data_IF_456237770311
#
_entry.id   IF_456237770311
#
_cell.length_a   1.000
_cell.length_b   1.000
_cell.length_c   1.000
_cell.angle_alpha   90.00
_cell.angle_beta   90.00
_cell.angle_gamma   90.00
#
_symmetry.space_group_name_H-M   'P 1'
#
loop_
_entity.id
_entity.type
_entity.pdbx_description
1 polymer ?
#
# COMPACT_ATOMS: atom_id res chain seq x y z
N UNK A 1 -23.94 23.42 36.83
CA UNK A 1 -23.17 23.94 35.24
C UNK A 1 -21.36 23.44 35.53
N UNK A 2 -20.62 23.14 36.39
CA UNK A 2 -19.49 22.06 36.53
C UNK A 2 -19.19 20.79 35.74
N UNK A 3 -20.44 20.28 36.17
CA UNK A 3 -20.35 18.61 35.60
C UNK A 3 -20.48 19.35 34.28
N UNK A 4 -20.94 19.70 33.37
CA UNK A 4 -20.90 19.83 31.99
C UNK A 4 -19.63 20.15 31.39
N UNK A 5 -18.79 20.60 31.69
CA UNK A 5 -17.19 20.86 31.13
C UNK A 5 -16.28 19.80 31.37
N UNK A 6 -16.70 18.98 32.17
CA UNK A 6 -15.66 17.43 32.62
C UNK A 6 -16.01 16.39 31.46
N UNK A 7 -17.52 17.06 30.91
CA UNK A 7 -17.69 15.48 30.01
C UNK A 7 -17.17 16.34 28.76
N UNK A 8 -16.79 17.61 28.08
CA UNK A 8 -15.95 18.27 26.85
C UNK A 8 -14.65 18.21 27.00
N UNK A 9 -14.00 18.20 28.33
CA UNK A 9 -12.66 17.71 28.32
C UNK A 9 -12.36 16.11 27.98
N UNK A 10 -13.28 15.76 28.74
CA UNK A 10 -13.34 13.83 28.60
C UNK A 10 -12.95 13.63 27.05
N UNK A 11 -14.04 13.86 26.08
CA UNK A 11 -14.33 14.17 25.11
C UNK A 11 -13.38 14.45 23.85
N UNK A 12 -12.31 15.26 24.42
CA UNK A 12 -11.46 16.26 23.67
C UNK A 12 -10.10 15.05 23.56
N UNK A 13 -9.89 14.32 24.60
CA UNK A 13 -8.86 13.17 25.18
C UNK A 13 -9.16 12.27 23.93
N UNK A 14 -10.39 12.00 24.00
CA UNK A 14 -10.60 10.81 23.49
C UNK A 14 -10.50 10.67 21.57
N UNK A 15 -10.19 11.71 21.10
CA UNK A 15 -10.09 12.46 19.46
C UNK A 15 -8.46 12.03 18.70
N UNK A 16 -7.78 11.43 19.68
CA UNK A 16 -6.35 11.18 18.68
C UNK A 16 -5.96 9.44 19.08
N UNK A 17 -7.12 9.05 19.20
CA UNK A 17 -6.73 7.82 18.76
C UNK A 17 -7.19 6.72 17.09
N UNK A 18 -7.38 7.76 16.14
CA UNK A 18 -6.86 7.34 14.51
C UNK A 18 -4.92 6.79 14.95
N UNK A 19 -5.67 5.42 14.41
CA UNK A 19 -4.32 4.84 14.41
C UNK A 19 -3.77 4.96 12.53
N UNK A 20 -2.61 5.25 13.18
CA UNK A 20 -1.77 5.61 11.40
C UNK A 20 -2.04 4.80 10.68
N UNK A 21 -2.08 5.00 9.64
CA UNK A 21 -1.83 3.75 7.91
C UNK A 21 -0.67 2.50 8.55
N UNK A 22 0.46 3.28 9.30
CA UNK A 22 1.85 3.20 9.40
C UNK A 22 2.06 1.91 10.63
N UNK A 23 1.15 2.73 11.80
CA UNK A 23 0.77 1.37 12.71
C UNK A 23 -0.01 0.18 12.36
N UNK A 24 -1.17 0.48 11.53
CA UNK A 24 -1.54 -0.73 10.82
C UNK A 24 -0.52 -1.65 10.21
N UNK A 25 0.39 -1.23 9.65
CA UNK A 25 1.33 -2.05 9.02
C UNK A 25 2.32 -2.93 9.90
N UNK A 26 2.61 -1.94 11.07
CA UNK A 26 3.81 -2.54 11.85
C UNK A 26 2.88 -3.86 12.94
N UNK A 27 1.39 -3.82 13.01
CA UNK A 27 0.30 -5.04 13.45
C UNK A 27 0.42 -5.91 12.50
N UNK A 28 0.93 -6.08 11.00
CA UNK A 28 0.82 -6.58 10.09
C UNK A 28 2.09 -7.38 9.98
N UNK A 29 3.51 -6.74 10.15
CA UNK A 29 4.48 -7.42 10.16
C UNK A 29 4.66 -8.06 11.67
N UNK A 30 4.27 -7.47 12.72
CA UNK A 30 4.20 -8.57 13.84
C UNK A 30 2.88 -7.83 14.82
N UNK A 31 2.07 -8.64 15.35
CA UNK A 31 0.85 -8.52 16.43
C UNK A 31 1.53 -7.83 17.53
N UNK A 32 1.35 -6.43 18.19
CA UNK A 32 1.74 -5.63 19.23
C UNK A 32 2.90 -5.17 18.52
N UNK A 33 3.52 -5.10 18.06
CA UNK A 33 4.60 -4.03 17.60
C UNK A 33 4.39 -2.53 17.65
N UNK A 34 3.61 -1.97 17.42
CA UNK A 34 2.78 -0.57 17.17
C UNK A 34 3.29 -0.18 18.48
N UNK A 35 3.51 -0.28 19.79
CA UNK A 35 3.25 -0.41 20.61
C UNK A 35 4.65 0.14 21.21
N UNK A 36 5.81 -0.23 19.99
CA UNK A 36 7.38 -0.02 20.56
C UNK A 36 7.81 1.39 19.62
N UNK A 37 6.71 1.86 18.99
CA UNK A 37 7.20 3.14 18.16
C UNK A 37 6.38 4.45 18.24
N UNK A 38 6.96 5.20 17.85
CA UNK A 38 6.13 6.69 18.04
C UNK A 38 5.96 7.20 16.77
N UNK A 39 5.09 7.23 15.83
CA UNK A 39 4.71 7.81 14.55
C UNK A 39 4.38 9.19 14.47
N UNK A 40 5.07 9.78 13.62
CA UNK A 40 4.76 11.40 13.89
C UNK A 40 5.50 11.93 12.60
N UNK A 41 3.62 12.62 12.02
CA UNK A 41 4.18 13.68 10.75
C UNK A 41 4.78 14.84 11.04
N UNK A 42 5.53 15.10 10.13
CA UNK A 42 5.95 16.75 10.29
C UNK A 42 6.39 17.07 8.79
N UNK A 43 5.67 18.61 8.54
CA UNK A 43 5.48 19.45 7.05
C UNK A 43 6.91 19.14 6.43
N UNK A 44 6.82 19.03 5.58
CA UNK A 44 8.57 19.70 4.43
C UNK A 44 8.23 19.97 3.22
N UNK A 45 9.12 20.54 2.67
CA UNK A 45 9.03 20.75 1.65
C UNK A 45 9.80 19.29 0.43
N UNK A 46 10.32 18.81 1.22
CA UNK A 46 11.68 17.97 0.72
C UNK A 46 10.85 16.15 1.08
N UNK A 47 10.90 15.44 0.28
CA UNK A 47 10.47 14.19 1.01
C UNK A 47 11.77 13.81 1.90
N UNK A 48 11.08 13.01 3.26
CA UNK A 48 12.26 12.82 3.93
C UNK A 48 11.10 11.56 5.20
N UNK A 49 12.28 10.68 5.70
CA UNK A 49 12.06 10.17 7.11
C UNK A 49 13.44 10.56 7.80
N UNK A 50 12.66 10.36 9.23
CA UNK A 50 14.24 10.65 10.19
C UNK A 50 13.49 9.45 11.38
N UNK A 51 14.93 9.37 12.07
CA UNK A 51 14.76 7.99 13.07
C UNK A 51 15.09 8.97 14.50
N UNK A 52 14.75 8.69 15.38
CA UNK A 52 15.15 9.54 16.41
C UNK A 52 14.45 8.09 17.84
N UNK A 53 15.05 8.76 19.16
CA UNK A 53 14.83 7.71 20.20
C UNK A 53 14.02 8.60 21.00
N UNK A 54 13.03 7.81 21.77
CA UNK A 54 12.34 8.30 23.36
C UNK A 54 12.14 7.45 24.40
N UNK A 55 12.99 6.84 25.34
CA UNK A 55 13.22 5.81 26.19
C UNK A 55 13.42 4.74 25.50
N UNK A 56 12.39 4.06 25.44
CA UNK A 56 11.72 2.44 24.90
C UNK A 56 11.71 2.40 23.49
N UNK A 57 11.07 3.20 23.21
CA UNK A 57 10.18 3.74 21.80
C UNK A 57 11.34 4.27 20.85
N UNK A 58 11.15 3.90 19.59
CA UNK A 58 11.63 4.28 18.42
C UNK A 58 10.93 4.97 17.98
N UNK A 59 11.48 6.73 17.42
CA UNK A 59 10.52 7.00 16.90
C UNK A 59 11.29 7.61 15.29
N UNK A 60 9.79 7.66 14.36
CA UNK A 60 9.96 7.15 13.20
C UNK A 60 8.86 8.89 12.49
N UNK A 61 9.65 9.70 11.91
CA UNK A 61 9.33 10.94 11.23
C UNK A 61 9.19 10.85 10.12
N UNK A 62 8.29 11.45 9.23
CA UNK A 62 8.57 12.08 8.12
C UNK A 62 7.11 13.01 7.34
N UNK A 63 7.26 13.26 6.57
CA UNK A 63 6.21 14.24 5.91
C UNK A 63 4.82 13.73 5.21
N UNK A 64 4.96 12.12 5.06
CA UNK A 64 4.02 11.79 4.58
C UNK A 64 4.08 9.89 5.24
N UNK A 65 3.18 9.10 5.02
CA UNK A 65 3.13 7.71 5.30
C UNK A 65 4.16 7.09 5.05
N UNK A 66 4.35 7.30 3.40
CA UNK A 66 5.30 6.20 2.73
C UNK A 66 6.64 6.71 3.09
N UNK A 67 6.83 7.41 3.34
CA UNK A 67 8.55 8.28 3.67
C UNK A 67 8.56 7.83 5.42
N UNK A 68 7.14 7.72 6.30
CA UNK A 68 7.75 7.22 7.48
C UNK A 68 7.50 5.29 6.94
N UNK A 69 7.06 4.83 6.93
CA UNK A 69 7.19 3.25 6.56
C UNK A 69 8.67 3.01 6.05
N UNK A 70 8.82 3.80 5.29
CA UNK A 70 10.06 3.86 4.39
C UNK A 70 11.38 3.81 5.69
N UNK A 71 11.04 4.73 6.58
CA UNK A 71 11.76 5.21 7.73
C UNK A 71 11.62 3.66 8.97
N UNK A 72 10.80 3.16 8.80
CA UNK A 72 10.35 1.94 9.63
C UNK A 72 11.23 0.81 8.71
N UNK A 73 11.23 0.45 7.32
CA UNK A 73 11.86 -0.48 6.78
C UNK A 73 13.51 -0.15 7.09
N UNK A 74 13.91 0.82 6.91
CA UNK A 74 14.98 1.53 7.25
C UNK A 74 15.53 1.09 8.56
N UNK A 75 15.18 1.37 9.58
CA UNK A 75 15.18 0.68 10.58
C UNK A 75 15.54 -0.68 11.11
N UNK A 76 14.17 -1.30 10.53
CA UNK A 76 14.45 -2.74 10.41
C UNK A 76 15.09 -3.71 9.64
N UNK A 77 15.39 -3.25 8.73
CA UNK A 77 16.78 -3.89 8.31
C UNK A 77 18.54 -3.42 9.05
N UNK A 78 18.30 -2.24 8.88
CA UNK A 78 19.78 -1.56 9.88
C UNK A 78 20.08 -1.71 10.84
N UNK A 79 19.00 -1.53 11.63
CA UNK A 79 18.94 -1.41 12.93
C UNK A 79 18.62 -3.02 14.07
N UNK A 80 17.74 -3.79 13.54
CA UNK A 80 17.23 -4.60 14.01
C UNK A 80 17.41 -6.05 13.19
N UNK A 81 18.28 -5.75 12.33
CA UNK A 81 18.39 -7.42 10.89
C UNK A 81 17.00 -7.51 11.06
N UNK A 82 16.29 -7.41 10.38
CA UNK A 82 14.82 -7.98 9.91
C UNK A 82 14.95 -7.42 8.30
N UNK A 83 15.07 -8.17 7.44
CA UNK A 83 14.55 -7.69 5.87
C UNK A 83 13.20 -8.36 5.72
N UNK A 84 12.29 -7.49 5.14
CA UNK A 84 11.43 -7.91 4.70
C UNK A 84 11.33 -7.49 3.39
N UNK A 85 10.53 -8.37 2.17
CA UNK A 85 10.81 -8.41 0.83
C UNK A 85 9.36 -9.41 0.40
N UNK A 86 9.27 -9.16 -0.77
CA UNK A 86 8.27 -9.82 -1.57
C UNK A 86 8.26 -11.52 -0.98
N UNK A 87 9.22 -12.54 -0.95
CA UNK A 87 8.89 -13.66 -0.14
C UNK A 87 8.72 -13.61 1.46
N UNK A 88 8.69 -12.54 2.13
CA UNK A 88 8.30 -12.14 3.57
C UNK A 88 8.04 -11.29 4.01
N UNK A 89 6.80 -10.81 4.02
CA UNK A 89 6.01 -9.82 4.89
C UNK A 89 5.63 -9.78 6.83
N UNK A 90 6.65 -10.59 6.96
CA UNK A 90 6.31 -10.77 8.23
C UNK A 90 7.08 -11.31 9.28
N UNK A 91 7.37 -10.79 10.52
CA UNK A 91 9.02 -11.20 11.28
C UNK A 91 8.40 -10.41 12.93
N UNK A 92 9.31 -11.80 13.80
CA UNK A 92 9.02 -11.64 14.87
C UNK A 92 10.15 -10.22 15.77
N UNK A 93 9.73 -8.94 15.80
CA UNK A 93 10.44 -8.27 16.71
C UNK A 93 10.96 -8.14 17.82
N UNK A 94 12.68 -8.09 18.23
CA UNK A 94 13.05 -8.33 19.37
C UNK A 94 12.29 -7.70 20.48
N UNK A 95 12.47 -8.03 21.37
CA UNK A 95 11.25 -7.86 22.62
C UNK A 95 12.00 -6.24 23.10
N UNK A 96 13.32 -6.02 23.22
CA UNK A 96 13.82 -4.92 22.99
C UNK A 96 14.66 -4.25 21.85
N UNK A 97 13.65 -3.10 21.39
CA UNK A 97 14.35 -2.71 19.99
C UNK A 97 15.99 -2.46 20.29
N UNK A 98 16.92 -2.46 19.38
CA UNK A 98 17.98 -1.81 19.15
C UNK A 98 17.62 -0.58 18.90
N UNK A 99 18.23 0.53 20.00
CA UNK A 99 18.38 1.87 20.05
C UNK A 99 18.91 2.31 19.16
N UNK A 100 18.21 3.60 18.70
CA UNK A 100 18.49 4.49 17.75
C UNK A 100 19.59 5.67 18.81
N UNK A 101 20.43 5.40 18.23
CA UNK A 101 21.86 6.42 19.29
C UNK A 101 22.17 7.46 18.90
N UNK A 102 21.93 7.68 17.64
CA UNK A 102 22.10 9.44 16.99
C UNK A 102 20.89 9.53 15.97
N UNK A 103 20.63 10.57 16.36
CA UNK A 103 19.31 10.97 15.00
C UNK A 103 19.62 10.90 13.96
N UNK A 104 18.72 10.33 13.14
CA UNK A 104 19.39 10.38 11.49
C UNK A 104 18.25 10.67 10.69
N UNK A 105 18.57 11.49 9.68
CA UNK A 105 17.54 12.02 8.42
C UNK A 105 17.87 11.53 7.21
N UNK A 106 16.54 11.29 6.38
CA UNK A 106 17.29 10.87 5.00
C UNK A 106 16.05 11.69 4.28
N UNK A 107 16.98 12.35 2.91
CA UNK A 107 15.93 12.72 2.07
C UNK A 107 16.00 12.47 0.86
N UNK A 108 15.60 12.51 -0.34
CA UNK A 108 15.12 12.23 -1.64
C UNK A 108 14.51 13.85 -2.27
N UNK A 109 15.03 13.95 -3.61
CA UNK A 109 14.73 15.36 -4.21
C UNK A 109 13.55 13.81 -5.76
N UNK A 110 13.32 13.18 -5.33
CA UNK A 110 12.70 12.24 -6.60
C UNK A 110 11.10 12.16 -5.78
N UNK A 111 10.29 12.86 -7.04
CA UNK A 111 9.08 13.76 -6.47
C UNK A 111 8.31 11.83 -6.40
N UNK A 112 8.45 11.38 -7.87
CA UNK A 112 8.11 10.21 -8.21
C UNK A 112 8.48 9.02 -8.01
N UNK A 113 8.39 7.79 -7.29
CA UNK A 113 8.61 6.62 -7.09
C UNK A 113 8.00 5.67 -7.60
N UNK A 114 8.25 5.33 -8.91
CA UNK A 114 6.71 4.50 -9.64
C UNK A 114 7.37 2.82 -9.61
N UNK A 115 6.30 1.93 -8.92
CA UNK A 115 6.28 0.72 -9.46
C UNK A 115 5.58 -0.02 -9.76
N UNK A 116 5.56 -1.61 -10.19
CA UNK A 116 5.01 -2.42 -11.21
C UNK A 116 4.90 -1.93 -12.81
N UNK A 117 4.92 -2.39 -13.70
CA UNK A 117 4.75 -2.56 -14.83
C UNK A 117 4.17 -3.52 -15.61
N UNK A 118 3.63 -3.14 -16.64
CA UNK A 118 2.29 -3.82 -17.17
C UNK A 118 2.59 -5.52 -17.34
N UNK A 119 3.54 -5.87 -17.41
CA UNK A 119 4.04 -7.21 -17.54
C UNK A 119 3.62 -7.90 -16.10
N UNK A 120 3.96 -7.10 -14.86
CA UNK A 120 3.96 -7.55 -13.41
C UNK A 120 2.56 -8.52 -13.40
N UNK A 121 1.65 -7.53 -13.83
CA UNK A 121 -0.14 -8.21 -13.97
C UNK A 121 -0.59 -9.40 -14.08
N UNK A 122 0.30 -10.23 -15.33
CA UNK A 122 0.55 -11.64 -16.14
C UNK A 122 1.21 -12.30 -15.45
N UNK A 123 2.23 -11.76 -14.53
CA UNK A 123 3.37 -12.71 -13.66
C UNK A 123 3.40 -13.32 -12.74
N UNK A 124 3.48 -11.86 -11.52
CA UNK A 124 3.11 -12.21 -10.24
C UNK A 124 1.69 -11.81 -9.79
N UNK A 125 0.92 -11.23 -10.06
CA UNK A 125 -0.16 -10.61 -9.55
C UNK A 125 -1.55 -10.89 -10.39
N UNK A 126 -1.79 -12.05 -11.70
CA UNK A 126 -2.30 -11.89 -12.63
C UNK A 126 -4.03 -12.90 -11.59
N UNK A 127 -3.24 -13.49 -10.84
CA UNK A 127 -4.44 -13.67 -10.07
C UNK A 127 -4.56 -13.38 -8.15
N UNK A 128 -3.86 -12.13 -8.28
CA UNK A 128 -4.48 -11.60 -7.21
C UNK A 128 -4.90 -10.93 -6.48
N UNK A 129 -5.69 -12.15 -5.64
CA UNK A 129 -6.70 -11.07 -4.68
C UNK A 129 -6.39 -10.30 -3.82
N UNK A 130 -7.55 -10.06 -3.14
CA UNK A 130 -7.09 -8.55 -1.87
C UNK A 130 -5.54 -8.95 -0.93
N UNK A 131 -5.73 -9.96 -0.70
CA UNK A 131 -4.43 -10.86 0.71
C UNK A 131 -3.25 -10.52 -0.42
N UNK A 132 -3.18 -10.55 -0.92
CA UNK A 132 -1.84 -10.44 -2.06
C UNK A 132 -2.10 -9.10 -2.32
N UNK A 133 -2.68 -7.92 -3.12
CA UNK A 133 -2.92 -6.80 -2.94
C UNK A 133 -2.19 -6.26 -1.78
N UNK A 134 -2.70 -6.73 -0.25
CA UNK A 134 -2.38 -5.84 0.63
C UNK A 134 -1.16 -6.16 1.04
N UNK A 135 -0.41 -6.98 0.85
CA UNK A 135 1.20 -7.22 0.88
C UNK A 135 1.67 -6.86 0.24
N UNK A 136 1.45 -6.49 -1.30
CA UNK A 136 1.87 -5.50 -2.50
C UNK A 136 1.74 -4.24 -1.91
N UNK A 137 1.04 -3.63 -1.65
CA UNK A 137 0.71 -1.87 -1.30
C UNK A 137 1.65 -1.86 0.35
N UNK A 138 1.56 -2.75 0.88
CA UNK A 138 2.75 -2.89 2.71
C UNK A 138 3.90 -2.98 1.57
N UNK A 139 4.20 -3.82 1.01
CA UNK A 139 5.76 -3.85 0.52
C UNK A 139 6.21 -2.65 -0.44
N UNK A 140 5.28 -2.34 -1.43
CA UNK A 140 5.31 -0.62 -2.06
C UNK A 140 6.23 0.58 -0.84
N UNK A 141 5.04 0.68 0.25
CA UNK A 141 4.76 1.62 1.24
C UNK A 141 6.48 1.30 1.72
N UNK A 142 6.94 0.66 2.36
CA UNK A 142 8.12 0.39 3.04
C UNK A 142 9.38 0.33 2.53
N UNK A 143 9.60 0.48 1.24
CA UNK A 143 10.28 0.73 -0.27
C UNK A 143 10.16 2.29 -0.78
N UNK A 144 9.48 3.01 -0.25
CA UNK A 144 9.15 4.12 -0.07
C UNK A 144 8.21 4.87 -1.70
N UNK A 145 7.76 3.33 -2.46
CA UNK A 145 7.45 3.57 -3.64
C UNK A 145 5.54 4.79 -3.55
N UNK A 146 5.59 5.81 -3.78
CA UNK A 146 4.65 6.41 -3.79
C UNK A 146 3.75 7.15 -5.20
N UNK A 147 4.14 6.14 -6.06
CA UNK A 147 2.93 5.95 -7.66
C UNK A 147 3.13 4.84 -8.35
N UNK A 148 2.47 3.80 -7.35
CA UNK A 148 2.08 2.25 -8.44
C UNK A 148 1.55 2.27 -9.56
N UNK A 149 1.58 1.74 -10.40
CA UNK A 149 0.43 1.38 -11.60
C UNK A 149 -0.70 0.68 -10.87
N UNK A 150 -1.66 0.80 -11.07
CA UNK A 150 -3.22 0.47 -10.69
C UNK A 150 -4.06 0.19 -11.85
N UNK A 151 -3.77 -1.04 -12.56
CA UNK A 151 -4.44 -1.48 -14.03
C UNK A 151 -5.41 -2.17 -13.76
N UNK A 152 -5.56 -2.65 -12.66
CA UNK A 152 -6.63 -3.45 -12.15
C UNK A 152 -8.16 -3.00 -12.57
N UNK A 153 -9.27 -3.71 -13.26
CA UNK A 153 -10.43 -4.15 -13.26
C UNK A 153 -10.39 -2.32 -14.94
N UNK A 154 -9.41 -2.58 -15.28
CA UNK A 154 -9.13 -1.71 -16.79
C UNK A 154 -10.12 -2.45 -17.83
N UNK A 155 -10.51 -3.38 -17.75
CA UNK A 155 -11.53 -3.99 -18.82
C UNK A 155 -13.03 -3.41 -18.64
N UNK A 156 -13.13 -3.26 -17.63
CA UNK A 156 -14.59 -2.91 -16.92
C UNK A 156 -15.02 -1.37 -17.55
N UNK A 157 -13.99 -0.74 -17.44
CA UNK A 157 -13.83 0.59 -17.89
C UNK A 157 -13.79 0.87 -19.79
N UNK A 158 -13.00 -0.21 -20.56
CA UNK A 158 -12.99 -0.63 -21.51
C UNK A 158 -14.16 -1.21 -22.35
N UNK A 159 -14.96 -1.91 -21.58
CA UNK A 159 -16.54 -2.13 -21.79
C UNK A 159 -17.11 -1.05 -21.78
N UNK A 160 -17.17 -0.44 -21.07
CA UNK A 160 -18.68 0.56 -20.98
C UNK A 160 -18.43 1.71 -21.78
N UNK A 161 -16.68 1.94 -22.55
CA UNK A 161 -16.52 2.95 -23.14
C UNK A 161 -17.16 1.96 -24.61
N UNK A 162 -16.55 0.87 -25.14
CA UNK A 162 -17.43 0.08 -26.40
C UNK A 162 -18.03 -0.11 -26.28
N UNK A 163 -19.47 -0.52 -25.91
CA UNK A 163 -20.51 -0.09 -25.50
C UNK A 163 -21.25 1.09 -25.85
N UNK A 164 -20.29 2.45 -25.43
CA UNK A 164 -21.05 3.45 -26.00
C UNK A 164 -20.81 3.99 -27.60
N UNK A 165 -19.84 3.48 -27.95
CA UNK A 165 -19.35 4.02 -29.52
C UNK A 165 -19.92 2.77 -30.14
N UNK A 166 -20.96 1.43 -29.81
CA UNK A 166 -21.64 0.88 -30.16
C UNK A 166 -21.48 -0.62 -30.45
N UNK A 167 -20.58 -1.21 -29.84
CA UNK A 167 -19.82 -2.58 -29.75
C UNK A 167 -21.20 -3.29 -29.06
N UNK A 168 -21.70 -4.71 -29.27
CA UNK A 168 -21.95 -5.44 -28.31
C UNK A 168 -21.56 -6.34 -27.38
N UNK A 169 -22.32 -6.64 -26.62
CA UNK A 169 -21.28 -7.47 -25.21
C UNK A 169 -20.69 -8.69 -25.58
N UNK A 170 -20.95 -9.59 -26.34
CA UNK A 170 -20.74 -10.46 -27.37
C UNK A 170 -19.52 -10.36 -27.61
N UNK A 171 -19.29 -9.30 -29.06
CA UNK A 171 -18.12 -8.78 -29.34
C UNK A 171 -16.66 -8.43 -28.22
N UNK A 172 -17.44 -7.49 -27.24
CA UNK A 172 -16.26 -6.91 -26.83
C UNK A 172 -15.98 -8.42 -25.81
N UNK A 173 -16.57 -9.15 -24.97
CA UNK A 173 -15.98 -10.16 -24.49
C UNK A 173 -15.31 -11.50 -25.15
N UNK A 174 -15.26 -11.61 -26.44
CA UNK A 174 -14.84 -12.40 -27.30
C UNK A 174 -13.76 -11.38 -27.70
N UNK A 175 -13.36 -10.45 -27.89
CA UNK A 175 -12.36 -9.31 -27.81
C UNK A 175 -10.85 -9.75 -26.60
N UNK A 176 -11.96 -9.91 -25.55
CA UNK A 176 -11.04 -9.70 -24.16
C UNK A 176 -9.80 -11.06 -24.28
N UNK A 177 -8.70 -11.02 -23.65
CA UNK A 177 -8.29 -12.13 -23.49
C UNK A 177 -8.50 -13.08 -22.10
N UNK A 178 -8.16 -14.41 -21.91
CA UNK A 178 -7.89 -14.68 -20.47
C UNK A 178 -7.38 -13.80 -19.39
N UNK A 179 -7.54 -13.41 -18.23
CA UNK A 179 -7.27 -13.04 -17.10
C UNK A 179 -5.16 -12.68 -17.05
N UNK A 180 -4.65 -14.44 -17.85
CA UNK A 180 -3.12 -14.57 -17.64
C UNK A 180 -2.47 -13.51 -18.88
N UNK A 181 -3.27 -13.00 -19.50
CA UNK A 181 -2.95 -12.69 -21.05
C UNK A 181 -2.93 -11.40 -20.91
N UNK A 182 -3.82 -10.66 -19.66
CA UNK A 182 -4.10 -9.22 -20.16
C UNK A 182 -3.08 -7.90 -20.14
N UNK A 183 -2.28 -8.22 -19.69
CA UNK A 183 -1.29 -7.06 -20.36
C UNK A 183 -0.82 -6.98 -21.48
N UNK A 184 -0.57 -8.05 -22.11
CA UNK A 184 -0.11 -7.95 -23.21
C UNK A 184 -1.69 -7.66 -24.29
N UNK A 185 -2.97 -8.19 -23.93
CA UNK A 185 -4.16 -7.59 -24.34
C UNK A 185 -4.23 -5.83 -24.27
N UNK A 186 -3.57 -5.36 -22.96
CA UNK A 186 -4.15 -3.86 -22.69
C UNK A 186 -2.48 -2.95 -24.03
N UNK A 187 -2.02 -3.59 -23.94
CA UNK A 187 -0.23 -3.42 -24.66
C UNK A 187 -0.67 -3.14 -26.51
N UNK A 188 -1.97 -3.79 -26.57
CA UNK A 188 -2.19 -4.37 -28.07
C UNK A 188 -1.80 -5.30 -28.74
N UNK A 189 -0.62 -6.29 -27.59
CA UNK A 189 0.26 -7.38 -28.64
C UNK A 189 -0.86 -8.39 -29.32
N UNK A 190 -2.15 -8.86 -28.53
CA UNK A 190 -2.69 -9.64 -28.44
C UNK A 190 -3.94 -9.68 -28.45
N UNK A 191 -5.43 -10.60 -28.69
CA UNK A 191 -6.76 -10.21 -28.71
C UNK A 191 -7.54 -11.60 -28.57
N UNK A 192 -8.53 -12.20 -28.22
CA UNK A 192 -9.19 -13.01 -28.31
C UNK A 192 -7.99 -14.69 -27.92
N UNK A 193 -7.15 -14.36 -27.09
CA UNK A 193 -6.54 -15.26 -26.47
C UNK A 193 -6.67 -15.39 -24.93
N UNK A 194 -7.77 -17.31 -25.19
CA UNK A 194 -7.90 -17.88 -24.12
C UNK A 194 -9.11 -17.43 -23.12
N UNK A 195 -10.32 -16.55 -24.57
CA UNK A 195 -11.18 -16.02 -23.50
C UNK A 195 -12.43 -16.61 -24.05
N UNK A 196 -13.82 -16.48 -23.28
CA UNK A 196 -13.82 -14.70 -22.94
C UNK A 196 -13.36 -14.59 -21.34
N UNK A 197 -13.88 -13.09 -20.95
CA UNK A 197 -13.95 -12.94 -19.21
C UNK A 197 -15.45 -12.99 -19.01
N UNK A 198 -15.27 -13.79 -17.92
CA UNK A 198 -16.68 -13.95 -17.23
C UNK A 198 -16.81 -12.18 -16.93
N UNK A 199 -18.28 -12.01 -16.65
CA UNK A 199 -18.95 -10.91 -15.60
C UNK A 199 -18.54 -11.19 -13.91
N UNK A 200 -18.48 -12.10 -13.63
CA UNK A 200 -18.07 -12.48 -12.16
C UNK A 200 -16.64 -12.18 -12.41
N UNK A 201 -15.94 -12.25 -13.23
CA UNK A 201 -14.20 -11.81 -12.84
C UNK A 201 -14.32 -10.60 -12.89
N UNK A 202 -14.68 -9.98 -14.07
CA UNK A 202 -14.96 -8.66 -13.91
C UNK A 202 -15.23 -7.54 -12.59
N UNK A 203 -16.58 -7.74 -12.38
CA UNK A 203 -16.98 -7.61 -11.17
C UNK A 203 -16.83 -7.73 -10.13
N UNK A 204 -15.70 -9.02 -9.74
CA UNK A 204 -14.55 -9.27 -8.95
C UNK A 204 -13.35 -8.39 -8.48
N UNK A 205 -12.86 -7.65 -10.14
CA UNK A 205 -11.67 -7.10 -10.42
C UNK A 205 -12.19 -5.79 -10.15
N UNK A 206 -13.76 -5.07 -10.27
CA UNK A 206 -14.16 -3.48 -9.83
C UNK A 206 -13.57 -3.40 -8.20
N UNK A 207 -14.25 -4.55 -7.69
CA UNK A 207 -14.80 -4.47 -6.02
C UNK A 207 -12.90 -4.42 -5.10
N UNK A 208 -11.86 -5.17 -6.23
CA UNK A 208 -10.30 -5.75 -6.07
C UNK A 208 -10.20 -4.23 -6.11
N UNK A 209 -10.29 -3.13 -7.16
CA UNK A 209 -9.55 -2.17 -7.29
C UNK A 209 -10.28 -0.74 -6.61
N UNK A 210 -11.54 -0.87 -5.75
CA UNK A 210 -12.05 -0.27 -5.04
C UNK A 210 -11.26 -0.35 -3.50
N UNK A 211 -10.82 -1.61 -3.25
CA UNK A 211 -10.05 -2.06 -1.94
C UNK A 211 -8.82 -1.17 -2.32
N UNK A 212 -7.69 -1.69 -3.39
CA UNK A 212 -6.36 -1.17 -3.56
C UNK A 212 -6.49 0.29 -3.66
N UNK A 213 -7.65 0.69 -3.90
CA UNK A 213 -7.31 2.39 -4.50
C UNK A 213 -8.20 3.34 -2.70
N UNK A 214 -8.60 2.41 -1.88
CA UNK A 214 -9.38 3.16 -0.47
C UNK A 214 -8.02 2.61 0.70
N UNK A 215 -7.07 1.72 0.06
CA UNK A 215 -5.83 1.42 1.28
C UNK A 215 -4.86 2.59 1.36
#
# INVERSE_FOLDING_TARGET
MKKLRLLFVLLWMTSNLFSSPVTGLLERIDKGASSKFIIERQKSETDFFELDQKGDKVIIRGNDYVNIATGLNWYLKYYAGIHLSWNGMTAKLPAVLPPVTKKERHETDLPYRYDLNYCTFSYSMAFGDWERWEKEIDRMALYGVNMPLATVASEAIAERVWLRMGLNKEEIREFFTAPAHLPWHRMGNLNKWDGPLSDAWQQNQIILQHQILTR
#
